data_IF_966259155013
#
_entry.id   IF_966259155013
#
_cell.length_a   1.000
_cell.length_b   1.000
_cell.length_c   1.000
_cell.angle_alpha   90.00
_cell.angle_beta   90.00
_cell.angle_gamma   90.00
#
_symmetry.space_group_name_H-M   'P 1'
#
loop_
_entity.id
_entity.type
_entity.pdbx_description
1 polymer ?
#
# COMPACT_ATOMS: atom_id res chain seq x y z
N UNK A 1 14.07 -13.20 -3.39
CA UNK A 1 12.47 -13.37 -3.31
C UNK A 1 12.46 -12.49 -4.18
N UNK A 2 11.19 -13.06 -5.52
CA UNK A 2 11.22 -12.77 -6.62
C UNK A 2 9.78 -13.03 -7.15
N UNK A 3 9.34 -14.48 -6.40
CA UNK A 3 8.27 -15.13 -7.32
C UNK A 3 6.86 -14.19 -6.74
N UNK A 4 5.71 -14.30 -7.26
CA UNK A 4 4.36 -13.51 -7.04
C UNK A 4 3.74 -14.39 -5.87
N UNK A 5 3.77 -15.92 -5.65
CA UNK A 5 3.90 -16.34 -5.04
C UNK A 5 4.13 -16.59 -3.86
N UNK A 6 5.77 -15.88 -3.80
CA UNK A 6 5.95 -15.70 -2.52
C UNK A 6 5.40 -14.55 -1.30
N UNK A 7 5.22 -13.34 -2.44
CA UNK A 7 4.17 -12.18 -1.74
C UNK A 7 3.44 -12.57 -1.44
N UNK A 8 2.62 -13.33 -2.41
CA UNK A 8 1.13 -13.79 -1.70
C UNK A 8 1.22 -14.25 -0.53
N UNK A 9 1.90 -15.63 -0.09
CA UNK A 9 2.43 -16.60 0.96
C UNK A 9 2.51 -15.67 2.29
N UNK A 10 3.51 -14.39 1.84
CA UNK A 10 3.83 -13.32 2.25
C UNK A 10 2.49 -12.71 3.99
N UNK A 11 1.72 -12.29 2.95
CA UNK A 11 0.21 -12.28 3.49
C UNK A 11 -0.60 -12.81 4.28
N UNK A 12 0.05 -14.24 4.14
CA UNK A 12 -0.30 -15.31 5.47
C UNK A 12 0.33 -15.30 6.56
N UNK A 13 1.35 -14.10 6.70
CA UNK A 13 2.33 -13.93 7.80
C UNK A 13 2.04 -13.07 8.86
N UNK A 14 2.90 -12.75 10.00
CA UNK A 14 2.67 -11.94 10.78
C UNK A 14 2.68 -10.27 10.29
N UNK A 15 2.18 -9.34 10.60
CA UNK A 15 1.91 -7.88 10.58
C UNK A 15 2.33 -6.73 11.41
N UNK A 16 2.93 -6.15 10.72
CA UNK A 16 3.35 -4.88 11.71
C UNK A 16 2.90 -3.49 10.62
N UNK A 17 1.52 -2.60 10.54
CA UNK A 17 1.69 -1.71 9.87
C UNK A 17 2.59 -0.64 10.64
N UNK A 18 3.34 -0.15 9.67
CA UNK A 18 3.78 1.53 10.21
C UNK A 18 3.37 2.62 9.45
N UNK A 19 3.43 3.77 9.80
CA UNK A 19 2.80 4.78 8.83
C UNK A 19 3.72 4.70 7.51
N UNK A 20 4.84 4.98 7.00
CA UNK A 20 5.53 4.50 5.77
C UNK A 20 5.56 3.90 5.29
N UNK A 21 5.44 2.09 6.17
CA UNK A 21 5.03 0.98 5.28
C UNK A 21 4.58 -0.18 5.90
N UNK A 22 4.33 -0.82 5.36
CA UNK A 22 3.80 -2.41 6.19
C UNK A 22 4.86 -3.46 5.84
N UNK A 23 5.26 -4.26 7.33
CA UNK A 23 6.01 -5.02 7.69
C UNK A 23 5.47 -6.24 7.54
N UNK A 24 5.65 -7.45 6.27
CA UNK A 24 5.29 -8.86 6.53
C UNK A 24 6.54 -9.79 6.66
N UNK A 25 5.91 -10.58 7.84
CA UNK A 25 6.90 -11.77 7.70
C UNK A 25 6.31 -13.13 7.96
N UNK A 26 7.01 -13.85 7.31
CA UNK A 26 6.51 -15.19 6.89
C UNK A 26 7.59 -16.02 7.69
N UNK A 27 7.63 -16.87 8.33
CA UNK A 27 8.67 -17.69 8.84
C UNK A 27 8.32 -19.24 7.19
N UNK A 28 9.05 -19.32 7.20
CA UNK A 28 9.47 -20.60 5.61
C UNK A 28 9.22 -22.06 6.11
N UNK A 29 9.83 -22.32 7.17
CA UNK A 29 10.11 -23.57 8.27
C UNK A 29 10.55 -24.86 6.67
N UNK A 30 11.17 -24.03 5.99
CA UNK A 30 11.57 -24.75 4.93
C UNK A 30 13.33 -25.36 5.62
N UNK A 31 13.63 -25.19 6.61
CA UNK A 31 15.10 -25.25 7.04
C UNK A 31 16.14 -24.93 6.74
N UNK A 32 16.12 -23.93 5.91
CA UNK A 32 16.86 -22.77 5.48
C UNK A 32 17.04 -21.49 6.37
N UNK A 33 17.89 -20.94 6.89
CA UNK A 33 17.74 -19.99 8.29
C UNK A 33 18.46 -18.87 7.39
N UNK A 34 18.51 -18.89 5.70
CA UNK A 34 18.51 -17.15 5.30
C UNK A 34 17.21 -16.64 5.17
N UNK A 35 17.61 -15.12 5.56
CA UNK A 35 16.38 -13.90 5.69
C UNK A 35 16.64 -13.92 3.91
N UNK A 36 15.11 -13.41 3.88
CA UNK A 36 14.78 -13.04 2.45
C UNK A 36 14.01 -11.51 2.58
N UNK A 37 14.29 -10.81 1.81
CA UNK A 37 13.96 -9.55 1.75
C UNK A 37 13.08 -9.12 0.74
N UNK A 38 11.92 -9.06 0.35
CA UNK A 38 10.52 -8.61 -0.75
C UNK A 38 10.32 -7.30 -0.43
N UNK A 39 10.40 -6.51 -1.36
CA UNK A 39 9.67 -4.83 -1.48
C UNK A 39 8.99 -4.59 -2.37
N UNK A 40 7.57 -4.38 -1.95
CA UNK A 40 7.03 -3.73 -2.45
C UNK A 40 6.33 -2.57 -3.14
N UNK A 41 6.21 -1.84 -4.03
CA UNK A 41 6.22 -0.10 -3.73
C UNK A 41 5.19 0.57 -5.38
N UNK A 42 4.00 0.71 -4.48
CA UNK A 42 3.03 0.48 -5.62
C UNK A 42 3.14 2.11 -6.82
N UNK A 43 2.46 2.05 -7.70
CA UNK A 43 2.65 3.73 -8.60
C UNK A 43 1.70 4.32 -8.56
N UNK A 44 0.89 4.10 -7.34
CA UNK A 44 0.60 5.13 -6.59
C UNK A 44 1.22 6.03 -5.38
N UNK A 45 1.92 5.59 -5.44
CA UNK A 45 2.88 6.49 -3.95
C UNK A 45 3.32 7.43 -4.90
N UNK A 46 4.12 7.21 -6.49
CA UNK A 46 4.26 8.21 -7.42
C UNK A 46 5.75 7.83 -8.80
N UNK A 47 6.24 8.43 -9.04
CA UNK A 47 6.91 8.15 -10.25
C UNK A 47 7.98 7.40 -10.06
N UNK A 48 8.38 6.88 -10.95
CA UNK A 48 9.34 5.80 -10.97
C UNK A 48 11.01 6.14 -9.93
N UNK A 49 11.11 7.50 -9.56
CA UNK A 49 12.11 8.00 -9.32
C UNK A 49 11.86 8.17 -8.02
N UNK A 50 11.43 8.04 -7.31
CA UNK A 50 9.77 8.22 -5.98
C UNK A 50 9.89 6.79 -5.55
N UNK A 51 9.63 5.71 -6.61
CA UNK A 51 9.42 4.32 -6.09
C UNK A 51 10.71 3.76 -5.96
N UNK A 52 12.09 4.41 -6.90
CA UNK A 52 13.21 3.80 -7.09
C UNK A 52 14.26 3.98 -5.32
N UNK A 53 13.88 5.88 -5.26
CA UNK A 53 14.41 6.41 -3.86
C UNK A 53 13.82 5.42 -2.82
N UNK A 54 12.64 5.10 -2.65
CA UNK A 54 11.73 4.64 -1.81
C UNK A 54 12.36 2.81 -1.51
N UNK A 55 12.36 2.39 -2.73
CA UNK A 55 13.27 0.98 -2.80
C UNK A 55 14.53 0.83 -2.00
N UNK A 56 15.59 1.74 -2.89
CA UNK A 56 16.79 2.14 -2.01
C UNK A 56 16.60 2.04 -0.57
N UNK A 57 16.30 3.13 -0.12
CA UNK A 57 15.85 3.25 1.34
C UNK A 57 15.45 2.04 1.91
N UNK A 58 14.79 1.58 1.73
CA UNK A 58 14.43 0.29 2.62
C UNK A 58 15.51 -0.85 2.31
N UNK A 59 16.16 -1.03 1.02
CA UNK A 59 17.02 -1.95 1.07
C UNK A 59 18.69 -1.70 1.65
N UNK A 60 18.36 -0.57 2.05
CA UNK A 60 19.85 -0.02 3.04
C UNK A 60 19.06 -0.53 4.43
N UNK A 61 17.76 0.15 4.82
CA UNK A 61 17.19 -0.24 6.19
C UNK A 61 17.23 -1.78 6.39
N UNK A 62 16.88 -2.98 5.58
CA UNK A 62 16.77 -3.93 5.43
C UNK A 62 18.39 -3.91 5.77
N UNK A 63 19.03 -4.25 5.47
CA UNK A 63 20.92 -4.38 5.12
C UNK A 63 20.74 -4.58 6.72
N UNK A 64 20.59 -3.66 7.41
CA UNK A 64 21.12 -2.74 8.42
C UNK A 64 20.52 -3.38 9.78
N UNK A 65 19.35 -3.38 9.66
CA UNK A 65 18.57 -4.31 11.01
C UNK A 65 17.79 -5.16 10.54
N UNK A 66 17.97 -6.17 9.49
CA UNK A 66 17.64 -7.65 9.43
C UNK A 66 18.34 -8.77 10.11
N UNK A 67 19.95 -8.38 9.97
CA UNK A 67 20.78 -9.07 10.42
C UNK A 67 20.94 -9.03 11.91
N UNK A 68 20.09 -7.83 12.75
CA UNK A 68 20.33 -7.75 14.12
C UNK A 68 18.59 -8.11 14.91
N UNK A 69 17.98 -7.69 14.41
CA UNK A 69 16.33 -7.39 14.45
C UNK A 69 15.68 -9.06 13.64
N UNK A 70 15.92 -9.66 12.93
CA UNK A 70 14.81 -10.36 11.68
C UNK A 70 15.07 -11.53 12.11
N UNK A 71 13.91 -12.41 11.39
CA UNK A 71 13.87 -13.36 11.97
C UNK A 71 14.21 -14.57 11.12
N UNK A 72 15.30 -15.72 11.79
CA UNK A 72 16.30 -16.51 10.75
C UNK A 72 15.19 -17.17 10.00
N UNK A 73 15.85 -17.83 9.08
CA UNK A 73 14.47 -18.89 8.10
C UNK A 73 13.19 -17.70 7.39
N UNK A 74 13.45 -16.78 7.49
CA UNK A 74 11.73 -16.09 7.17
C UNK A 74 12.06 -15.15 6.15
N UNK A 75 10.56 -14.74 5.04
CA UNK A 75 10.57 -13.51 4.32
C UNK A 75 10.09 -12.76 4.88
N UNK A 76 10.86 -11.81 5.02
CA UNK A 76 10.78 -10.02 4.94
C UNK A 76 9.92 -9.83 3.99
N UNK A 77 8.78 -8.51 4.33
CA UNK A 77 7.82 -8.05 2.66
C UNK A 77 7.88 -6.65 3.56
N UNK A 78 8.70 -5.47 2.91
CA UNK A 78 8.37 -4.20 2.76
C UNK A 78 7.49 -3.60 1.87
N UNK A 79 5.99 -3.30 2.52
CA UNK A 79 5.65 -2.63 1.47
C UNK A 79 5.09 -1.31 1.68
N UNK A 80 5.94 -0.30 0.57
CA UNK A 80 5.69 1.15 0.83
C UNK A 80 4.41 1.66 1.04
N UNK A 81 4.41 2.83 1.70
CA UNK A 81 3.11 3.90 1.46
C UNK A 81 3.15 5.28 1.38
N UNK A 82 2.33 5.81 0.96
CA UNK A 82 2.89 7.14 0.16
C UNK A 82 3.59 7.93 1.46
N UNK A 83 3.21 8.04 2.79
CA UNK A 83 3.49 8.48 4.00
C UNK A 83 4.48 8.30 4.48
N UNK A 84 5.59 7.52 3.79
CA UNK A 84 7.21 6.98 4.14
C UNK A 84 7.73 7.87 2.82
N UNK A 85 7.23 8.48 1.50
CA UNK A 85 8.12 9.20 0.58
C UNK A 85 8.92 10.25 1.73
N UNK A 86 8.19 10.88 2.09
CA UNK A 86 8.99 12.26 2.57
C UNK A 86 9.40 12.08 4.06
N UNK A 87 9.33 10.72 4.51
CA UNK A 87 9.40 10.73 5.83
C UNK A 87 11.01 10.59 5.90
N UNK A 88 11.41 11.06 7.25
CA UNK A 88 13.28 11.00 7.45
C UNK A 88 13.78 9.96 7.97
N UNK A 89 14.64 9.38 7.19
CA UNK A 89 15.20 8.56 7.48
C UNK A 89 15.31 7.62 8.72
N UNK A 90 15.74 8.52 9.72
CA UNK A 90 16.56 8.05 11.03
C UNK A 90 14.66 7.68 11.47
N UNK A 91 13.71 8.45 11.39
CA UNK A 91 12.31 8.05 11.49
C UNK A 91 11.94 6.56 11.17
N UNK A 92 12.34 6.09 9.67
CA UNK A 92 11.84 5.07 8.93
C UNK A 92 12.56 3.89 9.55
N UNK A 93 13.98 4.36 9.92
CA UNK A 93 14.69 2.99 11.10
C UNK A 93 14.22 2.83 11.95
N UNK A 94 13.55 3.63 12.74
CA UNK A 94 12.94 3.41 14.52
C UNK A 94 11.81 2.69 14.13
N UNK A 95 11.28 2.95 13.15
CA UNK A 95 9.57 2.47 12.67
C UNK A 95 10.08 1.18 12.24
N UNK A 96 11.05 0.43 11.23
CA UNK A 96 11.44 -0.88 11.03
C UNK A 96 11.76 -1.67 12.47
N UNK A 97 12.79 -1.29 13.42
CA UNK A 97 13.50 -1.69 14.52
C UNK A 97 11.81 -1.69 15.22
N UNK A 98 11.17 -1.34 15.44
CA UNK A 98 9.58 -1.48 16.57
C UNK A 98 8.80 -2.04 15.68
N UNK A 99 8.81 -2.27 14.46
CA UNK A 99 7.93 -3.18 13.77
C UNK A 99 8.74 -4.39 14.11
N UNK A 100 10.07 -4.81 13.55
CA UNK A 100 10.55 -6.28 14.19
C UNK A 100 10.40 -6.93 15.22
N UNK A 101 10.64 -5.37 16.40
CA UNK A 101 10.51 -6.11 17.74
C UNK A 101 8.90 -6.73 17.79
N UNK A 102 7.48 -6.06 17.70
CA UNK A 102 6.52 -6.04 17.59
C UNK A 102 6.09 -7.82 16.66
N UNK A 103 7.07 -7.88 15.83
CA UNK A 103 6.52 -9.05 15.06
C UNK A 103 7.48 -10.42 16.21
N UNK A 104 8.62 -10.36 17.08
CA UNK A 104 8.69 -11.20 18.07
C UNK A 104 8.81 -11.74 18.99
N UNK A 105 8.00 -10.38 19.45
CA UNK A 105 6.77 -10.61 21.00
C UNK A 105 5.39 -11.20 20.45
N UNK A 106 5.00 -11.19 19.14
CA UNK A 106 4.18 -12.24 19.33
C UNK A 106 4.00 -13.56 18.15
N UNK A 107 2.93 -14.47 19.43
CA UNK A 107 2.89 -16.09 18.76
C UNK A 107 2.34 -15.43 17.31
N UNK A 108 3.02 -16.59 16.82
CA UNK A 108 2.29 -16.89 15.09
C UNK A 108 0.32 -17.23 15.44
N UNK A 109 -0.51 -16.93 14.51
CA UNK A 109 -1.38 -17.08 14.26
C UNK A 109 -2.68 -16.26 14.84
N UNK A 110 -2.00 -15.31 15.53
CA UNK A 110 -3.29 -14.07 15.86
C UNK A 110 -3.05 -12.70 15.04
N UNK A 111 -2.64 -13.08 13.92
CA UNK A 111 -2.34 -11.61 13.04
C UNK A 111 -3.35 -10.99 11.80
N UNK A 112 -4.92 -12.01 12.58
CA UNK A 112 -6.04 -11.38 11.69
C UNK A 112 -7.16 -11.67 12.65
N UNK A 113 -8.10 -9.98 12.16
CA UNK A 113 -9.11 -9.81 12.09
C UNK A 113 -9.03 -9.97 10.19
N UNK A 114 -10.75 -10.86 9.85
CA UNK A 114 -11.05 -10.96 8.64
C UNK A 114 -10.81 -9.38 7.90
N UNK A 115 -10.20 -9.56 6.60
CA UNK A 115 -10.53 -8.00 5.49
C UNK A 115 -12.13 -8.04 5.86
N UNK A 116 -12.65 -7.11 5.89
CA UNK A 116 -14.33 -6.59 5.60
C UNK A 116 -13.71 -6.53 3.87
N UNK A 117 -14.41 -7.33 3.01
CA UNK A 117 -14.56 -6.56 1.77
C UNK A 117 -15.86 -5.47 1.40
N UNK A 118 -14.63 -4.83 1.96
CA UNK A 118 -15.45 -2.81 1.67
C UNK A 118 -15.13 -2.69 0.31
N UNK A 119 -15.98 -2.66 -0.65
CA UNK A 119 -16.28 -1.68 -1.65
C UNK A 119 -14.71 -1.06 -2.12
N UNK A 120 -14.25 -1.04 -3.40
CA UNK A 120 -13.09 -0.11 -3.92
C UNK A 120 -14.25 0.87 -4.09
N UNK A 121 -13.97 2.39 -3.75
CA UNK A 121 -14.60 3.05 -4.03
C UNK A 121 -14.39 3.70 -5.66
N UNK A 122 -15.37 2.99 -5.95
CA UNK A 122 -15.97 3.69 -7.40
C UNK A 122 -15.37 4.85 -8.20
N UNK A 123 -14.21 4.83 -9.03
CA UNK A 123 -13.84 6.04 -9.61
C UNK A 123 -14.99 6.55 -10.06
N UNK A 124 -15.33 7.74 -9.45
CA UNK A 124 -16.94 8.76 -10.45
C UNK A 124 -16.29 9.06 -11.37
N UNK A 125 -16.54 8.52 -12.30
CA UNK A 125 -16.36 8.97 -13.86
C UNK A 125 -16.25 10.39 -13.86
N UNK A 126 -15.75 11.39 -14.22
CA UNK A 126 -15.53 12.76 -14.46
C UNK A 126 -16.55 12.69 -15.80
N UNK A 127 -17.58 13.52 -15.60
CA UNK A 127 -18.97 13.44 -16.70
C UNK A 127 -18.04 13.67 -18.08
N UNK A 128 -18.60 13.07 -18.97
CA UNK A 128 -18.95 13.75 -20.61
C UNK A 128 -19.81 15.21 -20.81
N UNK A 129 -18.87 16.18 -21.23
CA UNK A 129 -20.12 17.56 -21.53
C UNK A 129 -20.47 16.77 -22.77
N UNK A 130 -22.27 17.67 -22.28
CA UNK A 130 -22.92 17.46 -23.50
C UNK A 130 -22.86 19.15 -24.06
N UNK A 131 -22.79 18.98 -25.58
CA UNK A 131 -22.95 20.44 -26.10
C UNK A 131 -24.28 20.71 -26.00
N UNK A 132 -24.42 22.42 -26.81
CA UNK A 132 -25.80 22.94 -26.56
C UNK A 132 -26.70 22.51 -27.95
N UNK A 133 -28.07 21.66 -27.73
CA UNK A 133 -28.79 21.94 -28.84
C UNK A 133 -29.88 21.61 -28.14
N UNK A 134 -31.04 22.06 -27.43
CA UNK A 134 -32.21 21.99 -28.09
C UNK A 134 -32.78 23.51 -27.40
N UNK A 135 -33.08 23.88 -27.74
CA UNK A 135 -34.21 25.29 -27.54
C UNK A 135 -35.89 24.89 -27.78
N UNK A 136 -36.45 24.64 -26.77
CA UNK A 136 -37.83 24.66 -26.81
C UNK A 136 -38.28 26.01 -27.54
N UNK A 137 -38.54 25.89 -28.55
CA UNK A 137 -39.80 26.70 -29.23
C UNK A 137 -41.47 26.66 -28.35
N UNK A 138 -41.60 28.02 -27.84
CA UNK A 138 -42.84 28.17 -28.36
C UNK A 138 -44.18 27.41 -26.92
N UNK A 139 -44.71 28.44 -26.23
CA UNK A 139 -46.23 29.31 -26.38
C UNK A 139 -46.42 30.02 -25.07
N UNK A 140 -47.61 30.80 -25.46
CA UNK A 140 -48.15 31.83 -24.68
C UNK A 140 -48.76 32.34 -25.78
N UNK A 141 -49.94 32.10 -25.84
CA UNK A 141 -51.64 33.06 -26.73
C UNK A 141 -51.68 33.78 -25.42
N UNK A 142 -53.25 34.71 -26.12
CA UNK A 142 -53.69 35.01 -26.98
C UNK A 142 -53.81 36.54 -27.60
N UNK A 143 -54.55 36.87 -28.44
CA UNK A 143 -55.11 37.94 -28.84
C UNK A 143 -55.89 38.92 -27.95
N UNK A 144 -56.24 40.05 -27.70
CA UNK A 144 -56.86 41.18 -27.34
C UNK A 144 -56.60 42.54 -27.89
N UNK A 145 -56.29 43.34 -28.13
CA UNK A 145 -57.70 44.43 -28.76
C UNK A 145 -58.03 45.67 -28.94
N UNK A 146 -57.78 46.56 -29.82
CA UNK A 146 -57.89 47.76 -29.43
C UNK A 146 -56.98 48.89 -29.22
N UNK A 147 -56.75 50.17 -29.56
CA UNK A 147 -57.02 50.94 -30.85
C UNK A 147 -56.27 51.70 -31.35
#
# INVERSE_FOLDING_TARGET
MGKRADFLAANRGRRAPMPGFVLLVRERGDGDPAMRIGITVTKKIGGAVIRNRMKRRFRVLARELLPVHGVAGADHVLIGRAEGVERDFALLRGELEKALGKILTRPEGQGRPPRRKGASPATTNHAKRPSPSDAPAARHLPASGEE
#
